data_IF_681703261600
#
_entry.id   IF_681703261600
#
_cell.length_a   1.000
_cell.length_b   1.000
_cell.length_c   1.000
_cell.angle_alpha   90.00
_cell.angle_beta   90.00
_cell.angle_gamma   90.00
#
_symmetry.space_group_name_H-M   'P 1'
#
loop_
_entity.id
_entity.type
_entity.pdbx_description
1 polymer ?
#
# COMPACT_ATOMS: atom_id res chain seq x y z
N UNK A 1 9.51 -14.98 7.23
CA UNK A 1 9.26 -13.93 7.79
C UNK A 1 7.92 -13.70 8.35
N UNK A 2 7.86 -12.96 9.69
CA UNK A 2 5.97 -13.02 10.31
C UNK A 2 5.63 -11.64 9.05
N UNK A 3 4.35 -11.82 9.21
CA UNK A 3 3.57 -10.96 7.84
C UNK A 3 3.51 -9.76 8.76
N UNK A 4 3.01 -9.44 9.86
CA UNK A 4 3.17 -8.25 11.07
C UNK A 4 5.02 -7.16 10.66
N UNK A 5 5.73 -8.38 10.54
CA UNK A 5 7.14 -7.68 10.22
C UNK A 5 7.26 -7.61 9.13
N UNK A 6 6.49 -7.60 8.13
CA UNK A 6 6.96 -7.84 6.55
C UNK A 6 6.17 -6.12 6.32
N UNK A 7 4.83 -6.27 6.80
CA UNK A 7 3.89 -5.20 6.39
C UNK A 7 4.73 -3.66 7.08
N UNK A 8 4.85 -3.92 8.55
CA UNK A 8 5.75 -2.96 9.38
C UNK A 8 7.16 -2.28 8.71
N UNK A 9 7.92 -3.12 7.86
CA UNK A 9 9.06 -2.80 7.01
C UNK A 9 8.41 -1.90 6.51
N UNK A 10 7.33 -2.30 5.46
CA UNK A 10 7.13 -1.94 4.07
C UNK A 10 6.60 -0.68 4.41
N UNK A 11 5.43 -0.25 5.68
CA UNK A 11 5.16 0.75 6.10
C UNK A 11 6.19 2.06 6.43
N UNK A 12 7.00 1.32 6.91
CA UNK A 12 8.29 2.28 7.78
C UNK A 12 9.16 3.01 6.23
N UNK A 13 8.76 1.98 5.27
CA UNK A 13 9.84 2.64 3.48
C UNK A 13 8.35 3.97 3.03
N UNK A 14 7.34 3.41 3.23
CA UNK A 14 6.40 4.18 2.30
C UNK A 14 6.40 5.40 3.63
N UNK A 15 6.78 5.41 4.54
CA UNK A 15 6.78 6.64 5.60
C UNK A 15 7.83 7.56 5.55
N UNK A 16 8.57 7.02 5.39
CA UNK A 16 9.88 7.95 4.83
C UNK A 16 9.57 8.55 3.75
N UNK A 17 9.51 7.39 2.86
CA UNK A 17 9.04 8.26 1.24
C UNK A 17 7.95 9.23 1.07
N UNK A 18 6.92 9.33 1.82
CA UNK A 18 6.30 10.43 1.71
C UNK A 18 6.31 11.50 2.40
N UNK A 19 7.06 11.26 3.71
CA UNK A 19 7.95 12.75 4.71
C UNK A 19 8.56 13.13 3.46
N UNK A 20 9.42 12.40 3.02
CA UNK A 20 10.19 13.30 2.35
C UNK A 20 9.64 14.39 0.69
N UNK A 21 8.63 12.90 0.25
CA UNK A 21 7.86 13.48 -0.42
C UNK A 21 7.38 15.28 0.19
N UNK A 22 6.97 15.44 1.26
CA UNK A 22 6.13 16.11 1.61
C UNK A 22 6.80 17.72 2.11
N UNK A 23 8.40 16.83 2.48
CA UNK A 23 8.30 18.48 2.44
C UNK A 23 9.36 18.79 0.86
N UNK A 24 9.87 18.41 0.26
CA UNK A 24 9.71 18.71 -1.48
C UNK A 24 8.80 19.71 -1.94
N UNK A 25 7.67 19.05 -1.93
CA UNK A 25 6.18 19.89 -2.59
C UNK A 25 6.42 20.94 -1.94
N UNK A 26 6.86 21.50 -0.33
CA UNK A 26 6.82 22.32 0.80
C UNK A 26 8.01 23.59 0.00
N UNK A 27 9.07 22.75 -0.32
CA UNK A 27 10.07 23.39 -0.53
C UNK A 27 10.24 23.92 -2.46
N UNK A 28 9.63 23.44 -3.05
CA UNK A 28 9.49 23.57 -4.75
C UNK A 28 8.54 24.29 -4.98
N UNK A 29 7.31 24.74 -3.92
CA UNK A 29 5.98 25.48 -4.27
C UNK A 29 4.91 24.90 -5.30
N UNK A 30 5.02 23.26 -5.49
CA UNK A 30 4.81 22.68 -6.75
C UNK A 30 3.60 21.63 -5.78
N UNK A 31 2.88 21.24 -6.52
CA UNK A 31 1.40 20.27 -5.86
C UNK A 31 0.90 19.31 -6.91
N UNK A 32 2.32 19.37 -8.05
CA UNK A 32 2.27 18.37 -8.94
C UNK A 32 2.57 16.90 -8.44
N UNK A 33 3.24 16.71 -7.22
CA UNK A 33 3.19 15.19 -6.42
C UNK A 33 1.73 15.24 -5.20
N UNK A 34 1.35 16.01 -5.31
CA UNK A 34 -0.14 16.09 -4.56
C UNK A 34 -0.74 14.62 -4.50
N UNK A 35 -1.42 14.03 -5.26
CA UNK A 35 -2.10 12.87 -5.04
C UNK A 35 -1.04 11.53 -4.72
N UNK A 36 0.20 11.85 -5.60
CA UNK A 36 0.77 10.32 -5.35
C UNK A 36 1.47 10.59 -3.89
N UNK A 37 1.68 11.79 -3.14
CA UNK A 37 2.19 11.84 -1.68
C UNK A 37 0.92 10.95 -0.68
N UNK A 38 -0.30 11.61 -0.81
CA UNK A 38 -1.20 11.60 0.14
C UNK A 38 -1.69 9.82 -0.25
N UNK A 39 -1.45 9.58 -1.56
CA UNK A 39 -1.95 8.11 -1.01
C UNK A 39 -0.05 7.28 -0.66
N UNK A 40 0.73 7.69 -1.00
CA UNK A 40 2.08 6.79 -0.20
C UNK A 40 1.84 7.12 1.43
N UNK A 41 1.14 7.72 1.86
CA UNK A 41 0.89 8.46 3.19
C UNK A 41 -0.51 7.80 3.85
N UNK A 42 -1.46 7.70 3.11
CA UNK A 42 -2.61 6.34 3.50
C UNK A 42 -2.44 5.49 2.84
N UNK A 43 -1.97 4.74 1.79
CA UNK A 43 -2.09 3.29 1.58
C UNK A 43 -0.72 2.68 1.98
N UNK A 44 0.09 3.34 1.88
CA UNK A 44 1.32 2.41 1.79
C UNK A 44 1.84 3.22 3.35
N UNK A 45 2.31 3.76 3.95
CA UNK A 45 2.33 3.92 5.65
C UNK A 45 0.79 3.37 6.02
N UNK A 46 -0.31 4.53 6.19
CA UNK A 46 -1.26 4.18 7.03
C UNK A 46 -1.59 2.68 7.29
N UNK A 47 -2.15 2.10 6.31
CA UNK A 47 -2.82 1.01 5.62
C UNK A 47 -1.79 -0.15 6.39
N UNK A 48 -0.55 0.20 5.77
CA UNK A 48 0.36 -1.15 6.09
C UNK A 48 0.47 -1.58 7.36
N UNK A 49 0.48 -0.32 8.20
CA UNK A 49 0.74 -0.19 9.35
C UNK A 49 -0.64 -0.61 9.71
N UNK A 50 -1.58 -0.61 9.91
CA UNK A 50 -2.82 -0.74 10.40
C UNK A 50 -2.92 -2.44 10.16
N UNK A 51 -2.58 -2.92 9.15
CA UNK A 51 -2.96 -4.37 8.77
C UNK A 51 -1.45 -5.18 9.36
N UNK A 52 -0.54 -4.59 9.97
CA UNK A 52 0.73 -5.04 10.39
C UNK A 52 0.68 -4.81 12.17
N UNK A 53 -0.31 -3.99 12.42
CA UNK A 53 -0.66 -4.30 13.98
C UNK A 53 -2.09 -5.13 14.07
N UNK A 54 -2.83 -5.19 13.42
CA UNK A 54 -4.21 -5.92 13.00
C UNK A 54 -3.38 -7.51 12.96
N UNK A 55 -2.28 -8.11 12.69
CA UNK A 55 -1.93 -9.31 12.68
C UNK A 55 -1.19 -9.45 13.68
N UNK A 56 -0.33 -8.31 14.34
CA UNK A 56 0.47 -8.73 15.60
C UNK A 56 -1.21 -8.79 16.60
N UNK A 57 -1.97 -8.26 16.27
CA UNK A 57 -2.71 -8.46 17.67
C UNK A 57 -4.33 -9.44 17.52
N UNK A 58 -4.34 -10.21 16.73
CA UNK A 58 -5.06 -10.92 16.49
C UNK A 58 -4.69 -12.29 15.76
N UNK A 59 -5.35 -13.43 16.32
CA UNK A 59 -4.94 -14.66 16.18
C UNK A 59 -5.14 -15.53 14.71
N UNK A 60 -4.10 -15.23 14.08
CA UNK A 60 -4.33 -15.43 12.67
C UNK A 60 -3.36 -17.05 12.23
N UNK A 61 -3.75 -17.77 11.99
CA UNK A 61 -3.19 -18.77 11.50
C UNK A 61 -2.05 -18.97 10.46
N UNK A 62 -0.26 -19.34 11.03
CA UNK A 62 0.33 -18.74 9.66
C UNK A 62 0.39 -19.49 8.75
N UNK A 63 -0.50 -20.94 8.66
CA UNK A 63 -0.74 -21.37 7.05
C UNK A 63 -2.10 -20.75 6.58
N UNK A 64 -2.98 -19.74 6.78
CA UNK A 64 -4.12 -19.06 6.33
C UNK A 64 -3.54 -18.59 5.10
N UNK A 65 -3.67 -19.37 3.88
CA UNK A 65 -3.96 -18.95 2.38
C UNK A 65 -4.39 -17.73 2.24
N UNK A 66 -5.63 -17.08 3.05
CA UNK A 66 -6.38 -16.38 3.07
C UNK A 66 -5.26 -14.90 3.29
N UNK A 67 -4.62 -14.71 4.51
CA UNK A 67 -3.50 -13.83 4.86
C UNK A 67 -2.64 -13.85 3.97
N UNK A 68 -1.98 -14.75 3.16
CA UNK A 68 -1.45 -14.72 2.36
C UNK A 68 -0.99 -13.83 0.97
N UNK A 69 -2.50 -14.35 0.83
CA UNK A 69 -2.86 -13.42 -0.10
C UNK A 69 -3.59 -12.02 -0.18
N UNK A 70 -4.05 -11.49 1.40
CA UNK A 70 -4.12 -10.10 1.54
C UNK A 70 -3.08 -9.21 1.70
N UNK A 71 -1.77 -10.22 2.28
CA UNK A 71 -0.50 -9.38 2.80
C UNK A 71 0.34 -9.12 1.18
N UNK A 72 -0.07 -10.09 0.18
CA UNK A 72 0.92 -9.89 -1.11
C UNK A 72 0.33 -8.96 -1.78
N UNK A 73 -1.34 -8.80 -1.91
CA UNK A 73 -1.95 -7.94 -2.58
C UNK A 73 -1.93 -6.72 -2.00
N UNK A 74 -1.80 -6.67 -1.15
CA UNK A 74 -1.72 -4.96 -0.01
C UNK A 74 -0.32 -4.57 -0.20
N UNK A 75 1.10 -5.77 -0.60
CA UNK A 75 2.04 -5.05 -0.96
C UNK A 75 2.51 -4.76 -2.37
N UNK A 76 2.02 -5.77 -3.39
CA UNK A 76 2.05 -5.38 -5.09
C UNK A 76 0.55 -4.17 -5.27
N UNK A 77 -0.06 -4.03 -4.59
CA UNK A 77 -1.40 -2.84 -4.99
C UNK A 77 -0.89 -1.61 -4.39
N UNK A 78 -0.40 -1.72 -3.43
CA UNK A 78 0.32 -0.39 -2.64
C UNK A 78 1.42 -0.10 -3.92
N UNK A 79 2.37 -0.53 -4.14
CA UNK A 79 3.52 -0.28 -5.15
C UNK A 79 2.65 -0.20 -6.18
N UNK A 80 2.08 -0.45 -6.85
CA UNK A 80 1.79 -0.71 -8.08
C UNK A 80 0.58 0.74 -8.47
N UNK A 81 -0.21 0.76 -7.44
CA UNK A 81 -1.38 2.46 -7.46
C UNK A 81 -0.40 3.35 -7.20
N UNK A 82 0.88 3.44 -6.16
CA UNK A 82 1.81 4.64 -6.36
C UNK A 82 2.62 4.99 -7.07
N UNK A 83 3.40 3.70 -7.96
CA UNK A 83 3.92 3.77 -8.43
C UNK A 83 3.58 4.49 -10.12
N UNK A 84 2.20 3.66 -10.19
CA UNK A 84 1.35 3.92 -11.89
C UNK A 84 1.00 5.34 -11.28
N UNK A 85 0.27 5.75 -10.76
CA UNK A 85 0.04 7.00 -10.33
C UNK A 85 1.38 7.89 -11.01
N UNK A 86 2.51 7.70 -10.46
CA UNK A 86 3.31 8.44 -10.29
C UNK A 86 3.71 8.09 -12.09
N UNK A 87 3.77 7.41 -12.25
CA UNK A 87 4.19 6.91 -14.09
C UNK A 87 2.42 7.35 -14.79
N UNK A 88 1.73 7.32 -14.67
CA UNK A 88 0.28 8.05 -15.25
C UNK A 88 0.61 9.30 -15.04
N UNK A 89 0.57 10.23 -14.26
CA UNK A 89 0.39 12.02 -14.23
C UNK A 89 1.72 12.51 -14.67
N UNK A 90 2.78 12.09 -14.40
CA UNK A 90 4.25 12.69 -14.69
C UNK A 90 4.62 11.94 -15.91
N UNK A 91 4.37 10.68 -16.48
CA UNK A 91 5.17 9.87 -17.59
C UNK A 91 6.58 10.60 -17.66
N UNK A 92 7.79 10.87 -16.69
CA UNK A 92 8.86 11.02 -17.18
C UNK A 92 9.98 10.13 -17.87
N UNK A 93 9.35 8.91 -18.51
CA UNK A 93 10.02 8.31 -19.22
C UNK A 93 9.48 7.79 -20.60
N UNK A 94 8.37 9.03 -20.67
CA UNK A 94 7.49 9.28 -22.18
C UNK A 94 7.30 7.79 -22.32
N UNK A 95 6.26 7.15 -21.59
CA UNK A 95 6.20 5.59 -21.54
C UNK A 95 4.66 5.66 -22.63
N UNK A 96 4.23 4.69 -23.29
CA UNK A 96 2.98 4.75 -23.98
C UNK A 96 1.73 4.93 -23.07
N UNK A 97 0.93 5.81 -23.25
CA UNK A 97 -0.49 6.13 -22.72
C UNK A 97 -1.34 5.25 -22.13
N UNK A 98 -1.20 4.01 -22.79
CA UNK A 98 -1.94 2.80 -22.67
C UNK A 98 -1.28 2.02 -21.33
N UNK A 99 -0.40 1.86 -21.95
CA UNK A 99 1.06 1.35 -20.44
C UNK A 99 0.89 1.92 -18.88
N UNK A 100 0.88 3.11 -19.11
CA UNK A 100 0.85 3.56 -18.03
C UNK A 100 -0.55 3.44 -17.29
N UNK A 101 -1.62 4.20 -18.03
CA UNK A 101 -3.20 3.50 -17.37
C UNK A 101 -3.28 2.31 -16.93
N UNK A 102 -2.77 1.32 -18.29
CA UNK A 102 -3.13 -0.45 -17.43
C UNK A 102 -2.87 -0.30 -16.15
N UNK A 103 -1.03 -0.02 -16.06
CA UNK A 103 -0.44 -0.29 -15.00
C UNK A 103 -1.03 0.19 -13.56
N UNK A 104 -1.26 1.91 -14.09
CA UNK A 104 -2.16 2.54 -12.40
C UNK A 104 -3.57 1.51 -12.25
N UNK A 105 -4.44 1.35 -13.33
CA UNK A 105 -5.56 0.61 -12.85
C UNK A 105 -5.41 -0.28 -12.42
N UNK A 106 -3.99 -1.90 -12.55
CA UNK A 106 -3.95 -2.75 -12.22
C UNK A 106 -3.65 -2.73 -10.52
N UNK A 107 -2.96 -1.67 -10.22
CA UNK A 107 -2.16 -1.57 -9.53
C UNK A 107 -3.02 -0.93 -8.28
N UNK A 108 -4.31 -0.72 -9.16
CA UNK A 108 -5.29 0.28 -7.80
C UNK A 108 -6.24 -1.07 -7.78
N UNK A 109 -6.34 -1.72 -8.71
CA UNK A 109 -7.38 -3.03 -8.70
C UNK A 109 -7.24 -3.94 -7.59
N UNK A 110 -5.81 -4.33 -7.84
CA UNK A 110 -5.22 -4.87 -6.85
C UNK A 110 -5.11 -4.88 -5.26
N UNK A 111 -5.07 -3.58 -4.86
CA UNK A 111 -4.83 -2.70 -3.63
C UNK A 111 -6.43 -2.94 -3.05
N UNK A 112 -7.58 -2.91 -4.11
CA UNK A 112 -8.56 -2.68 -3.78
C UNK A 112 -9.40 -4.35 -3.48
N UNK A 113 -8.66 -5.31 -4.49
CA UNK A 113 -8.58 -6.55 -3.61
C UNK A 113 -8.52 -6.96 -2.53
N UNK A 114 -6.97 -5.99 -2.26
CA UNK A 114 -6.44 -6.22 -0.59
C UNK A 114 -7.15 -5.98 0.35
N UNK A 115 -8.08 -5.07 0.03
CA UNK A 115 -8.74 -4.38 1.19
C UNK A 115 -10.22 -5.41 1.48
N UNK A 116 -10.87 -5.62 0.40
CA UNK A 116 -12.11 -6.64 0.27
C UNK A 116 -11.34 -8.21 1.27
N UNK A 117 -9.98 -8.70 0.79
CA UNK A 117 -9.57 -9.24 1.71
C UNK A 117 -9.36 -9.21 3.42
N UNK A 118 -8.76 -8.14 3.32
CA UNK A 118 -8.53 -7.54 5.01
C UNK A 118 -10.27 -7.48 5.44
N UNK A 119 -11.52 -6.92 4.68
CA UNK A 119 -12.53 -7.17 5.73
C UNK A 119 -13.05 -8.63 6.05
N UNK A 120 -12.57 -9.29 4.91
CA UNK A 120 -13.55 -11.08 5.06
C UNK A 120 -12.56 -11.22 6.25
N UNK A 121 -11.50 -11.05 6.38
CA UNK A 121 -9.88 -11.66 7.42
C UNK A 121 -10.68 -10.81 8.44
N UNK A 122 -10.83 -9.23 9.05
CA UNK A 122 -11.67 -8.88 10.36
C UNK A 122 -12.55 -9.88 10.71
N UNK A 123 -13.33 -10.22 10.23
CA UNK A 123 -14.89 -11.33 10.84
C UNK A 123 -14.36 -12.68 11.18
N UNK A 124 -13.57 -13.55 9.75
CA UNK A 124 -13.03 -14.83 10.29
C UNK A 124 -12.26 -14.46 11.50
N UNK A 125 -11.31 -13.47 12.07
CA UNK A 125 -10.13 -13.95 12.55
C UNK A 125 -10.17 -12.61 13.93
N UNK A 126 -11.07 -12.62 14.23
CA UNK A 126 -11.24 -11.72 15.87
C UNK A 126 -11.21 -11.59 16.89
N UNK A 127 -10.51 -12.71 17.25
CA UNK A 127 -9.68 -13.47 18.42
C UNK A 127 -8.69 -12.88 18.63
N UNK A 128 -8.35 -12.07 19.79
CA UNK A 128 -7.20 -11.44 20.33
C UNK A 128 -6.58 -12.50 20.92
N UNK A 129 -4.85 -11.71 20.52
CA UNK A 129 -4.01 -12.97 21.17
C UNK A 129 -4.20 -12.09 22.45
N UNK A 130 -3.67 -13.28 23.87
CA UNK A 130 -3.79 -13.20 24.92
C UNK A 130 -2.09 -12.23 25.51
#
# INVERSE_FOLDING_TARGET
MAFNVLLLRMSAVYALIGAFMGSHMAGAGSYAFKPIHAHILVVGWLSLFAFSSYYRSYEVPKTSKLAAFHVWTAIIGTFGLTSGMWLYNLNPFNLPGTFTMVFYIVGGTTLLVSFFLFMLMTFKYAESKK
#
